data_IF_670267314277
#
_entry.id   IF_670267314277
#
_cell.length_a   1.000
_cell.length_b   1.000
_cell.length_c   1.000
_cell.angle_alpha   90.00
_cell.angle_beta   90.00
_cell.angle_gamma   90.00
#
_symmetry.space_group_name_H-M   'P 1'
#
loop_
_entity.id
_entity.type
_entity.pdbx_description
1 polymer ?
#
# COMPACT_ATOMS: atom_id res chain seq x y z
N UNK A 1 -43.71 45.33 22.48
CA UNK A 1 -42.55 44.91 23.16
C UNK A 1 -41.51 45.11 22.71
N UNK A 2 -40.80 45.76 23.67
CA UNK A 2 -39.30 46.65 24.03
C UNK A 2 -38.33 45.05 23.57
N UNK A 3 -37.28 45.78 22.94
CA UNK A 3 -35.97 45.13 23.04
C UNK A 3 -34.95 45.69 24.44
N UNK A 4 -34.68 44.61 25.03
CA UNK A 4 -33.34 45.16 25.53
C UNK A 4 -32.03 43.86 25.39
N UNK A 5 -31.57 44.49 24.95
CA UNK A 5 -29.87 43.85 25.20
C UNK A 5 -29.36 44.03 26.25
N UNK A 6 -28.82 43.46 27.28
CA UNK A 6 -27.45 43.61 28.18
C UNK A 6 -26.17 42.96 28.28
N UNK A 7 -25.37 43.16 27.81
CA UNK A 7 -23.62 42.99 27.88
C UNK A 7 -23.15 42.23 28.78
N UNK A 8 -22.36 41.51 28.43
CA UNK A 8 -21.46 40.49 29.77
C UNK A 8 -20.32 41.72 30.16
N UNK A 9 -19.56 41.42 31.15
CA UNK A 9 -18.50 40.91 31.43
C UNK A 9 -18.18 39.96 31.93
N UNK A 10 -17.15 39.10 32.06
CA UNK A 10 -15.78 39.14 31.99
C UNK A 10 -14.67 39.11 33.06
N UNK A 11 -13.91 38.30 32.58
CA UNK A 11 -13.04 37.53 33.34
C UNK A 11 -13.07 36.80 34.53
N UNK A 12 -11.58 36.29 34.24
CA UNK A 12 -10.57 35.94 35.57
C UNK A 12 -11.01 34.44 36.14
N UNK A 13 -10.33 32.90 35.96
CA UNK A 13 -9.76 32.24 37.35
C UNK A 13 -9.01 31.05 36.19
N UNK A 14 -7.63 31.91 36.23
CA UNK A 14 -6.80 30.89 36.90
C UNK A 14 -6.61 29.50 35.81
N UNK A 15 -5.25 29.85 35.12
CA UNK A 15 -4.27 29.16 35.02
C UNK A 15 -3.61 28.06 36.56
N UNK A 16 -3.52 26.74 35.87
CA UNK A 16 -2.70 25.88 36.92
C UNK A 16 -2.15 25.16 35.77
N UNK A 17 -0.67 25.47 35.69
CA UNK A 17 0.44 24.13 35.10
C UNK A 17 0.32 22.67 35.92
N UNK A 18 0.25 22.11 35.43
CA UNK A 18 0.90 20.60 36.32
C UNK A 18 1.97 20.34 35.40
N UNK A 19 3.41 21.18 35.17
CA UNK A 19 4.74 20.83 34.75
C UNK A 19 5.01 19.75 36.05
N UNK A 20 5.04 17.89 35.75
CA UNK A 20 5.96 17.67 36.94
C UNK A 20 7.25 17.57 36.37
N UNK A 21 8.19 18.25 36.95
CA UNK A 21 9.72 18.07 36.11
C UNK A 21 10.22 17.14 37.29
N UNK A 22 10.51 16.01 36.70
CA UNK A 22 10.87 14.64 37.36
C UNK A 22 12.68 15.10 37.09
N UNK A 23 13.04 15.44 37.82
CA UNK A 23 14.50 15.79 37.71
C UNK A 23 15.14 13.85 38.22
N UNK A 24 15.60 13.50 37.21
CA UNK A 24 16.64 12.21 37.71
C UNK A 24 17.79 12.58 37.42
N UNK A 25 18.63 12.77 38.58
CA UNK A 25 20.02 13.04 38.33
C UNK A 25 20.91 11.59 37.84
N UNK A 26 21.83 12.08 37.31
CA UNK A 26 23.21 11.40 36.81
C UNK A 26 23.28 9.87 36.72
N UNK A 27 23.02 9.16 35.51
CA UNK A 27 24.19 8.16 35.42
C UNK A 27 24.39 8.22 33.71
N UNK A 28 25.65 8.62 33.41
CA UNK A 28 26.47 8.77 32.32
C UNK A 28 26.75 7.18 31.63
N UNK A 29 25.92 7.08 30.86
CA UNK A 29 26.32 5.77 29.65
C UNK A 29 25.78 6.65 27.95
N UNK A 30 26.99 6.54 27.55
CA UNK A 30 27.36 7.07 25.55
C UNK A 30 26.42 5.57 25.57
N UNK A 31 26.16 5.45 24.28
CA UNK A 31 25.81 4.87 23.60
C UNK A 31 24.58 4.84 22.61
N UNK A 32 24.25 4.73 21.19
CA UNK A 32 23.50 4.16 20.09
C UNK A 32 21.77 4.63 19.93
N UNK A 33 21.23 4.26 18.45
CA UNK A 33 19.67 4.69 18.77
C UNK A 33 19.43 2.94 18.69
N UNK A 34 19.15 2.75 19.88
CA UNK A 34 18.29 1.37 20.35
C UNK A 34 17.16 1.43 21.15
N UNK A 35 16.16 1.81 19.83
CA UNK A 35 14.48 1.91 20.02
C UNK A 35 13.17 1.34 19.73
N UNK A 36 13.49 0.56 18.33
CA UNK A 36 12.47 0.08 17.76
C UNK A 36 11.83 -1.36 17.71
N UNK A 37 13.13 -2.35 18.04
CA UNK A 37 12.70 -4.15 18.84
C UNK A 37 11.42 -3.88 20.02
N UNK A 38 11.80 -2.99 21.02
CA UNK A 38 10.97 -2.51 22.58
C UNK A 38 9.78 -2.27 21.95
N UNK A 39 9.99 -1.89 20.45
CA UNK A 39 7.87 -1.03 20.16
C UNK A 39 7.79 -2.60 19.65
N UNK A 40 8.09 -3.33 19.63
CA UNK A 40 7.24 -4.60 18.45
C UNK A 40 6.75 -5.99 19.84
N UNK A 41 7.69 -5.38 21.01
CA UNK A 41 7.80 -6.82 22.29
C UNK A 41 6.74 -6.04 23.13
N UNK A 42 7.10 -4.47 22.85
CA UNK A 42 5.95 -3.39 24.11
C UNK A 42 4.84 -3.38 23.29
N UNK A 43 4.40 -3.64 22.42
CA UNK A 43 3.27 -3.91 21.37
C UNK A 43 2.59 -4.78 21.52
N UNK A 44 3.43 -5.98 21.43
CA UNK A 44 2.99 -7.55 22.09
C UNK A 44 2.41 -7.26 23.41
N UNK A 45 3.33 -6.80 24.36
CA UNK A 45 3.66 -6.95 25.85
C UNK A 45 2.51 -6.09 25.75
N UNK A 46 1.94 -4.65 25.20
CA UNK A 46 0.78 -4.09 26.04
C UNK A 46 -0.87 -4.69 24.81
N UNK A 47 -0.40 -4.94 24.12
CA UNK A 47 -1.59 -5.46 23.50
C UNK A 47 -1.94 -7.20 24.51
N UNK A 48 -0.69 -8.12 24.75
CA UNK A 48 -1.00 -9.16 25.07
C UNK A 48 -0.67 -9.28 26.83
N UNK A 49 -0.63 -8.41 27.47
CA UNK A 49 -0.32 -8.43 28.83
C UNK A 49 1.06 -9.05 29.79
N UNK A 50 0.81 -8.90 30.96
CA UNK A 50 1.69 -9.44 31.56
C UNK A 50 2.40 -11.30 31.40
N UNK A 51 1.20 -12.13 31.21
CA UNK A 51 1.71 -13.70 31.07
C UNK A 51 2.20 -14.23 29.99
N UNK A 52 2.80 -13.39 28.89
CA UNK A 52 3.77 -13.34 28.18
C UNK A 52 4.95 -13.14 28.36
N UNK A 53 5.03 -12.06 29.64
CA UNK A 53 6.23 -11.70 29.51
C UNK A 53 7.67 -12.51 29.95
N UNK A 54 7.50 -13.69 30.75
CA UNK A 54 8.85 -14.71 31.05
C UNK A 54 9.04 -15.74 29.74
N UNK A 55 7.91 -15.72 28.97
CA UNK A 55 8.48 -16.37 27.71
C UNK A 55 9.06 -15.32 26.66
N UNK A 56 8.59 -13.79 26.68
CA UNK A 56 9.79 -12.77 25.88
C UNK A 56 11.11 -12.19 26.54
N UNK A 57 11.31 -12.93 28.24
CA UNK A 57 11.84 -12.25 28.38
C UNK A 57 13.33 -12.93 28.57
N UNK A 58 13.24 -14.69 28.13
CA UNK A 58 14.10 -15.24 27.50
C UNK A 58 14.81 -14.89 26.46
N UNK A 59 13.84 -14.17 25.64
CA UNK A 59 14.45 -13.95 24.25
C UNK A 59 15.12 -12.04 24.74
N UNK A 60 15.13 -12.06 25.55
CA UNK A 60 15.67 -10.54 26.03
C UNK A 60 17.43 -10.65 26.49
N UNK A 61 17.36 -12.50 26.67
CA UNK A 61 19.08 -12.72 26.73
C UNK A 61 20.21 -12.78 25.28
N UNK A 62 19.31 -12.56 24.41
CA UNK A 62 19.85 -12.74 22.85
C UNK A 62 19.91 -11.28 22.85
N UNK A 63 21.16 -10.09 22.99
CA UNK A 63 21.42 -8.83 23.11
C UNK A 63 21.31 -8.45 21.77
N UNK A 64 20.76 -9.37 20.59
CA UNK A 64 20.55 -9.09 19.06
C UNK A 64 19.57 -8.19 18.99
N UNK A 65 19.47 -7.17 17.79
CA UNK A 65 18.31 -6.55 17.61
C UNK A 65 17.37 -6.77 16.89
N UNK A 66 16.35 -7.66 17.24
CA UNK A 66 15.54 -8.59 16.24
C UNK A 66 14.80 -7.42 15.17
N UNK A 67 15.07 -7.34 14.19
CA UNK A 67 13.93 -6.44 13.31
C UNK A 67 12.67 -7.62 12.57
N UNK A 68 11.62 -7.31 12.35
CA UNK A 68 10.66 -8.06 12.19
C UNK A 68 9.75 -7.07 10.92
N UNK A 69 9.83 -7.77 9.79
CA UNK A 69 8.89 -7.25 8.56
C UNK A 69 7.18 -7.71 8.91
N UNK A 70 6.64 -7.02 8.99
CA UNK A 70 4.99 -7.18 8.92
C UNK A 70 4.71 -6.93 7.58
N UNK A 71 3.47 -7.56 6.80
CA UNK A 71 3.14 -7.19 5.74
C UNK A 71 1.49 -7.72 6.16
N UNK A 72 1.12 -6.60 5.56
CA UNK A 72 0.02 -6.41 5.85
C UNK A 72 -1.27 -6.57 3.72
N UNK A 73 -1.98 -7.92 4.07
CA UNK A 73 -2.63 -7.93 2.06
C UNK A 73 -4.10 -7.95 2.84
N UNK A 74 -5.20 -7.77 1.88
CA UNK A 74 -6.53 -7.35 1.74
C UNK A 74 -6.84 -8.84 0.69
N UNK A 75 -7.80 -9.12 0.85
CA UNK A 75 -8.45 -10.10 0.02
C UNK A 75 -7.24 -11.48 -1.05
N UNK A 76 -6.74 -11.45 0.28
CA UNK A 76 -5.81 -12.61 0.41
C UNK A 76 -5.79 -13.75 1.69
N UNK A 77 -6.04 -15.18 1.77
CA UNK A 77 -6.12 -15.42 -0.29
C UNK A 77 -7.11 -15.61 -0.94
N UNK A 78 -8.13 -15.43 -0.32
CA UNK A 78 -9.31 -15.29 -0.83
C UNK A 78 -10.22 -14.00 -0.46
N UNK A 79 -10.69 -13.96 -1.86
CA UNK A 79 -11.43 -12.45 -1.57
C UNK A 79 -12.44 -12.15 -0.09
N UNK A 80 -12.48 -11.17 0.63
CA UNK A 80 -12.65 -11.18 1.49
C UNK A 80 -11.84 -11.27 2.77
N UNK A 81 -11.36 -12.20 2.66
CA UNK A 81 -9.81 -12.32 3.75
C UNK A 81 -8.95 -11.23 4.04
N UNK A 82 -8.10 -11.03 5.10
CA UNK A 82 -7.55 -10.20 5.26
C UNK A 82 -6.06 -11.18 5.98
N UNK A 83 -5.16 -11.10 5.54
CA UNK A 83 -4.13 -11.70 6.17
C UNK A 83 -2.70 -10.92 6.87
N UNK A 84 -2.06 -11.35 7.64
CA UNK A 84 -1.10 -10.36 8.44
C UNK A 84 -0.15 -11.52 8.12
N UNK A 85 1.20 -11.56 7.43
CA UNK A 85 2.13 -12.06 7.25
C UNK A 85 3.60 -11.34 8.19
N UNK A 86 4.23 -12.04 9.31
CA UNK A 86 5.38 -11.23 9.80
C UNK A 86 6.35 -12.47 8.80
N UNK A 87 7.42 -11.85 8.51
CA UNK A 87 8.93 -12.07 8.45
C UNK A 87 10.22 -11.71 8.80
N UNK A 88 11.19 -12.49 9.30
CA UNK A 88 12.50 -12.16 9.93
C UNK A 88 13.55 -11.55 9.12
N UNK A 89 14.09 -11.29 9.31
CA UNK A 89 15.62 -10.32 9.22
C UNK A 89 16.19 -10.51 7.56
N UNK A 90 15.65 -12.00 7.32
CA UNK A 90 16.11 -12.89 5.76
C UNK A 90 15.03 -12.76 5.28
N UNK A 91 13.75 -12.15 5.43
CA UNK A 91 12.88 -12.53 4.51
C UNK A 91 11.80 -13.90 4.85
N UNK A 92 12.53 -14.71 5.44
CA UNK A 92 11.37 -15.88 5.74
C UNK A 92 10.85 -15.59 6.61
N UNK A 93 9.72 -16.31 6.15
CA UNK A 93 7.85 -15.61 6.48
C UNK A 93 7.95 -17.04 7.87
N UNK A 94 7.71 -16.48 9.03
CA UNK A 94 7.64 -16.86 10.50
C UNK A 94 5.83 -17.18 11.40
N UNK A 95 5.47 -16.42 10.42
CA UNK A 95 4.31 -16.31 11.22
C UNK A 95 3.03 -15.91 9.72
N UNK A 96 1.82 -15.95 10.18
CA UNK A 96 0.79 -15.86 9.20
C UNK A 96 -0.57 -16.01 9.88
N UNK A 97 -1.12 -14.74 9.91
CA UNK A 97 -2.73 -14.15 10.99
C UNK A 97 -3.22 -14.40 9.59
N UNK A 98 -4.13 -15.29 9.12
CA UNK A 98 -5.62 -14.81 8.04
C UNK A 98 -7.06 -15.21 8.90
N UNK A 99 -7.46 -13.51 8.92
CA UNK A 99 -8.86 -13.26 9.29
C UNK A 99 -9.69 -13.31 8.15
N UNK A 100 -10.73 -14.22 8.38
CA UNK A 100 -11.74 -14.55 7.15
C UNK A 100 -13.23 -14.68 7.72
N UNK A 101 -14.26 -13.54 6.72
CA UNK A 101 -15.67 -13.24 7.13
C UNK A 101 -16.25 -14.73 6.79
N UNK A 102 -17.14 -15.06 7.97
CA UNK A 102 -18.01 -16.88 7.55
C UNK A 102 -19.34 -15.74 7.29
N UNK A 103 -19.63 -14.89 6.95
CA UNK A 103 -21.20 -14.02 6.36
C UNK A 103 -21.85 -14.14 7.56
N UNK A 104 -21.77 -14.20 8.89
CA UNK A 104 -22.91 -14.75 9.76
C UNK A 104 -22.11 -12.71 10.71
N UNK A 105 -21.83 -12.20 10.14
CA UNK A 105 -21.28 -11.03 11.69
C UNK A 105 -19.85 -11.34 12.23
N UNK A 106 -18.93 -12.74 12.13
CA UNK A 106 -18.65 -13.08 12.31
C UNK A 106 -17.02 -13.13 11.50
N UNK A 107 -15.60 -13.90 12.29
CA UNK A 107 -14.77 -13.82 11.73
C UNK A 107 -13.83 -15.41 11.76
N UNK A 108 -13.52 -15.73 11.45
CA UNK A 108 -12.37 -17.22 11.67
C UNK A 108 -11.09 -16.13 11.37
N UNK A 109 -10.43 -16.85 12.99
CA UNK A 109 -8.83 -16.42 12.72
C UNK A 109 -8.17 -17.87 12.30
N UNK A 110 -7.08 -17.69 11.60
CA UNK A 110 -6.39 -18.84 11.42
C UNK A 110 -5.03 -18.62 11.27
N UNK A 111 -3.89 -19.11 12.59
CA UNK A 111 -3.05 -18.69 12.61
C UNK A 111 -1.98 -19.98 12.37
N UNK A 112 -0.81 -19.68 11.43
CA UNK A 112 0.43 -20.65 10.93
C UNK A 112 1.90 -19.90 11.48
N UNK A 113 2.20 -20.11 12.37
CA UNK A 113 3.29 -20.40 12.78
C UNK A 113 4.62 -21.23 11.93
N UNK A 114 5.92 -20.72 11.33
CA UNK A 114 7.05 -21.17 11.35
C UNK A 114 7.73 -21.86 12.12
N UNK A 115 8.19 -23.03 13.02
CA UNK A 115 8.66 -23.38 14.22
C UNK A 115 9.83 -24.80 14.32
N UNK A 116 10.36 -24.67 13.37
CA UNK A 116 11.10 -26.19 12.92
C UNK A 116 11.81 -26.65 13.94
N UNK A 117 12.16 -26.06 14.94
CA UNK A 117 12.84 -26.77 15.97
C UNK A 117 11.66 -27.19 17.25
N UNK A 118 10.77 -26.71 17.19
CA UNK A 118 8.97 -26.85 18.29
C UNK A 118 8.53 -28.10 17.61
N UNK A 119 8.45 -28.41 16.36
CA UNK A 119 7.56 -28.96 15.74
C UNK A 119 7.56 -30.73 16.25
N UNK A 120 8.89 -31.01 17.10
CA UNK A 120 8.71 -32.51 17.95
C UNK A 120 8.68 -32.38 19.45
N UNK A 121 8.53 -31.46 19.56
CA UNK A 121 7.54 -30.99 21.05
C UNK A 121 6.73 -31.41 21.26
N UNK A 122 5.78 -32.21 21.97
CA UNK A 122 4.87 -32.54 22.28
C UNK A 122 4.16 -31.41 22.84
N UNK A 123 4.96 -30.66 24.22
CA UNK A 123 4.33 -30.05 24.75
C UNK A 123 3.45 -28.52 24.14
N UNK A 124 4.12 -28.62 23.14
CA UNK A 124 4.04 -26.91 21.81
C UNK A 124 2.65 -26.84 21.58
N UNK A 125 1.68 -27.53 21.23
CA UNK A 125 0.61 -27.38 21.03
C UNK A 125 -0.41 -27.06 21.78
N UNK A 126 0.20 -27.28 23.13
CA UNK A 126 -0.70 -26.84 24.18
C UNK A 126 -0.15 -25.52 24.37
N UNK A 127 0.65 -24.88 24.68
CA UNK A 127 1.62 -23.76 24.79
C UNK A 127 0.88 -22.84 23.46
N UNK A 128 0.77 -23.45 22.14
CA UNK A 128 0.28 -22.80 21.31
C UNK A 128 -0.97 -22.54 21.59
N UNK A 129 -2.26 -23.52 21.64
CA UNK A 129 -3.22 -23.18 21.77
C UNK A 129 -3.68 -21.80 23.24
N UNK A 130 -2.80 -22.02 24.01
CA UNK A 130 -2.96 -20.95 25.12
C UNK A 130 -2.52 -19.69 24.83
N UNK A 131 -1.47 -19.30 23.83
CA UNK A 131 -0.99 -18.26 23.38
C UNK A 131 -2.37 -17.66 22.52
N UNK A 132 -2.58 -18.19 21.43
CA UNK A 132 -3.53 -18.12 20.18
C UNK A 132 -5.12 -17.80 21.17
N UNK A 133 -5.28 -18.36 22.07
CA UNK A 133 -6.60 -18.06 23.35
C UNK A 133 -6.38 -16.65 23.94
N UNK A 134 -5.59 -16.30 24.58
CA UNK A 134 -4.72 -15.36 24.62
C UNK A 134 -4.92 -13.69 23.60
N UNK A 135 -4.19 -14.64 22.73
CA UNK A 135 -4.27 -13.45 21.66
C UNK A 135 -5.74 -12.99 21.04
N UNK A 136 -6.88 -14.34 21.17
CA UNK A 136 -8.33 -13.78 20.42
C UNK A 136 -8.90 -13.04 21.67
N UNK A 137 -8.30 -13.06 23.07
CA UNK A 137 -9.07 -12.63 23.94
C UNK A 137 -9.06 -10.64 23.72
N UNK A 138 -7.83 -10.51 23.60
CA UNK A 138 -6.91 -9.01 23.17
C UNK A 138 -7.53 -8.71 22.08
N UNK A 139 -7.62 -9.91 21.12
CA UNK A 139 -8.25 -9.16 19.63
C UNK A 139 -9.25 -8.74 19.89
N UNK A 140 -10.32 -9.53 20.69
CA UNK A 140 -11.37 -9.55 20.29
C UNK A 140 -11.50 -8.08 21.41
N UNK A 141 -10.66 -8.03 22.49
CA UNK A 141 -11.21 -6.38 23.72
C UNK A 141 -10.53 -5.24 22.72
N UNK A 142 -9.83 -5.02 21.59
CA UNK A 142 -9.40 -4.73 21.42
C UNK A 142 -9.87 -3.79 19.84
N UNK A 143 -10.87 -5.21 19.34
CA UNK A 143 -12.19 -4.65 17.73
C UNK A 143 -12.91 -4.66 18.46
N UNK A 144 -13.52 -4.81 19.84
CA UNK A 144 -14.80 -4.21 20.40
C UNK A 144 -14.39 -3.28 21.34
N UNK A 145 -13.22 -2.71 21.40
CA UNK A 145 -13.29 -1.58 22.44
C UNK A 145 -14.18 -0.38 22.46
N UNK A 146 -14.56 0.42 23.54
CA UNK A 146 -15.33 1.35 23.61
C UNK A 146 -14.31 2.52 22.48
N UNK A 147 -14.83 3.18 21.38
CA UNK A 147 -14.45 3.96 20.41
C UNK A 147 -13.89 3.38 18.96
N UNK A 148 -13.83 2.46 19.03
CA UNK A 148 -13.32 1.54 17.41
C UNK A 148 -14.41 1.92 16.79
N UNK A 149 -15.88 1.89 16.97
CA UNK A 149 -17.10 2.43 16.09
C UNK A 149 -16.57 3.76 15.58
N UNK A 150 -16.44 4.84 17.04
CA UNK A 150 -16.08 5.87 16.23
C UNK A 150 -14.59 5.90 15.34
N UNK A 151 -13.54 5.28 15.76
CA UNK A 151 -12.73 5.32 14.48
C UNK A 151 -12.87 4.81 13.05
N UNK A 152 -13.43 3.90 13.25
CA UNK A 152 -14.49 3.56 11.92
C UNK A 152 -14.80 4.49 11.47
N UNK A 153 -15.64 5.55 11.54
CA UNK A 153 -16.65 6.40 11.58
C UNK A 153 -15.75 7.52 11.00
N UNK A 154 -14.88 7.92 11.94
CA UNK A 154 -13.28 9.24 11.39
C UNK A 154 -13.25 8.50 10.02
N UNK A 155 -12.96 7.29 10.20
CA UNK A 155 -11.73 6.69 9.02
C UNK A 155 -12.82 6.33 7.11
N UNK A 156 -14.08 6.12 7.48
CA UNK A 156 -15.17 6.24 6.43
C UNK A 156 -15.42 7.34 6.18
N UNK A 157 -15.45 9.09 6.95
CA UNK A 157 -15.36 10.15 6.55
C UNK A 157 -13.74 10.76 6.52
N UNK A 158 -13.03 9.63 6.27
CA UNK A 158 -11.13 10.67 6.08
C UNK A 158 -11.46 10.66 4.47
N UNK A 159 -12.09 10.03 3.95
CA UNK A 159 -11.84 9.96 2.19
C UNK A 159 -13.13 10.57 1.65
N UNK A 160 -13.11 10.86 0.74
CA UNK A 160 -14.27 11.12 -0.71
C UNK A 160 -14.16 10.01 -1.87
N UNK A 161 -15.04 9.94 -1.86
CA UNK A 161 -14.89 8.45 -3.25
C UNK A 161 -15.46 9.59 -3.79
N UNK A 162 -14.81 9.76 -5.43
CA UNK A 162 -15.19 10.85 -6.46
C UNK A 162 -15.12 9.45 -7.38
N UNK A 163 -16.58 9.37 -8.31
CA UNK A 163 -16.66 8.87 -9.46
C UNK A 163 -16.60 9.51 -11.03
N UNK A 164 -16.34 9.44 -12.13
CA UNK A 164 -16.27 9.76 -13.24
C UNK A 164 -17.16 8.68 -13.94
N UNK A 165 -18.47 9.61 -14.20
CA UNK A 165 -19.39 8.85 -15.30
C UNK A 165 -19.33 9.51 -16.16
N UNK A 166 -20.80 9.02 -17.58
CA UNK A 166 -21.18 9.43 -18.68
C UNK A 166 -20.29 9.98 -19.85
N UNK A 167 -19.07 9.14 -20.08
CA UNK A 167 -18.12 9.88 -20.88
C UNK A 167 -17.90 8.32 -22.15
N UNK A 168 -18.85 8.42 -22.80
CA UNK A 168 -19.05 6.71 -23.65
C UNK A 168 -18.59 6.99 -25.02
N UNK A 169 -18.55 8.69 -25.13
CA UNK A 169 -17.74 9.19 -26.82
C UNK A 169 -16.46 9.46 -26.10
N UNK A 170 -15.90 8.92 -25.43
CA UNK A 170 -14.23 9.25 -25.22
C UNK A 170 -13.99 9.69 -24.31
N UNK A 171 -12.68 9.47 -23.51
CA UNK A 171 -12.25 10.43 -22.07
C UNK A 171 -12.36 11.75 -22.01
N UNK A 172 -12.51 11.98 -20.66
CA UNK A 172 -12.96 13.27 -20.45
C UNK A 172 -11.90 14.47 -20.78
N UNK A 173 -12.25 15.72 -20.84
CA UNK A 173 -11.58 16.92 -21.36
C UNK A 173 -10.70 16.91 -20.05
N UNK A 174 -9.41 17.94 -20.40
CA UNK A 174 -8.22 18.20 -19.96
C UNK A 174 -8.21 20.02 -19.72
N UNK A 175 -8.00 20.76 -18.96
CA UNK A 175 -7.41 22.23 -18.92
C UNK A 175 -6.39 22.41 -20.26
N UNK A 176 -6.75 22.93 -20.66
CA UNK A 176 -5.28 23.51 -21.87
C UNK A 176 -3.92 24.65 -20.92
N UNK A 177 -2.63 23.85 -21.22
CA UNK A 177 -1.81 24.75 -20.38
C UNK A 177 -0.75 24.30 -21.54
N UNK A 178 -0.87 24.44 -22.38
CA UNK A 178 0.43 24.27 -23.59
C UNK A 178 0.67 25.39 -24.46
N UNK A 179 1.31 25.49 -24.88
CA UNK A 179 1.67 26.08 -26.49
C UNK A 179 1.06 25.62 -27.69
N UNK A 180 0.51 24.65 -28.04
CA UNK A 180 -0.25 23.99 -28.74
C UNK A 180 -1.65 24.28 -28.83
N UNK A 181 -2.04 24.20 -30.12
CA UNK A 181 -3.27 24.78 -30.04
C UNK A 181 -4.57 23.94 -29.25
N UNK A 182 -5.61 24.54 -28.44
CA UNK A 182 -6.62 23.80 -28.06
C UNK A 182 -7.24 23.31 -28.42
N UNK A 183 -7.92 21.58 -28.59
CA UNK A 183 -8.60 20.60 -29.33
C UNK A 183 -10.45 21.93 -29.25
N UNK A 184 -10.67 22.71 -28.27
CA UNK A 184 -11.86 23.23 -28.07
C UNK A 184 -11.67 24.76 -27.14
N UNK A 185 -11.79 25.58 -27.92
CA UNK A 185 -12.66 26.94 -26.94
C UNK A 185 -13.80 27.08 -26.66
N UNK A 186 -14.52 27.01 -25.48
CA UNK A 186 -15.86 27.66 -25.43
C UNK A 186 -15.49 29.34 -24.44
N UNK A 187 -16.48 30.13 -24.59
CA UNK A 187 -16.84 31.60 -23.83
C UNK A 187 -17.82 31.09 -22.68
N UNK A 188 -16.89 31.39 -21.13
CA UNK A 188 -17.94 31.24 -20.34
C UNK A 188 -19.08 32.06 -20.07
N UNK A 189 -20.06 32.07 -19.18
CA UNK A 189 -20.86 32.76 -18.96
C UNK A 189 -20.76 34.80 -18.58
N UNK A 190 -19.09 34.27 -17.93
CA UNK A 190 -18.21 35.45 -17.38
C UNK A 190 -17.76 36.30 -18.80
N UNK A 191 -17.63 35.99 -19.84
CA UNK A 191 -16.84 35.83 -21.12
C UNK A 191 -15.69 35.57 -21.34
N UNK A 192 -14.96 35.35 -20.16
CA UNK A 192 -13.48 34.47 -19.78
C UNK A 192 -13.90 32.97 -21.12
N UNK A 193 -12.96 33.00 -22.23
CA UNK A 193 -12.57 31.69 -22.51
C UNK A 193 -11.86 30.85 -21.96
N UNK A 194 -12.15 29.57 -22.16
CA UNK A 194 -11.61 28.25 -21.26
C UNK A 194 -11.54 27.52 -22.79
N UNK A 195 -9.57 26.99 -22.46
CA UNK A 195 -9.30 25.91 -23.80
C UNK A 195 -9.42 24.86 -22.85
N UNK A 196 -9.59 23.82 -23.91
CA UNK A 196 -9.52 22.56 -23.35
C UNK A 196 -8.94 21.54 -24.44
N UNK A 197 -8.41 21.01 -23.88
CA UNK A 197 -7.43 19.64 -24.71
C UNK A 197 -7.87 17.63 -24.08
N UNK A 198 -7.82 17.07 -25.27
CA UNK A 198 -8.19 15.58 -25.00
C UNK A 198 -7.02 15.23 -24.29
N UNK A 199 -7.97 13.90 -23.14
CA UNK A 199 -6.81 13.54 -22.59
C UNK A 199 -6.59 12.54 -23.46
N UNK A 200 -4.82 12.87 -23.86
CA UNK A 200 -4.18 11.50 -24.59
C UNK A 200 -3.62 10.34 -23.50
N UNK A 201 -4.61 9.14 -23.40
CA UNK A 201 -4.54 8.12 -23.07
C UNK A 201 -3.54 7.47 -23.77
N UNK A 202 -2.00 7.53 -23.78
CA UNK A 202 -1.06 7.35 -24.38
C UNK A 202 -0.83 5.65 -24.52
N UNK A 203 -1.89 4.34 -23.83
CA UNK A 203 -2.01 2.95 -24.59
C UNK A 203 -2.56 2.37 -23.26
N UNK A 204 -2.71 3.22 -21.45
CA UNK A 204 -3.24 2.43 -20.29
C UNK A 204 -4.52 2.77 -20.62
N UNK A 205 -5.41 1.51 -19.90
CA UNK A 205 -6.66 2.03 -19.81
C UNK A 205 -6.98 3.39 -18.58
N UNK A 206 -8.59 3.76 -19.28
CA UNK A 206 -8.77 4.84 -18.37
C UNK A 206 -8.50 4.73 -17.08
N UNK A 207 -7.63 5.11 -16.20
CA UNK A 207 -7.71 5.85 -14.90
C UNK A 207 -8.28 7.00 -14.13
N UNK A 208 -9.39 6.94 -13.18
CA UNK A 208 -9.59 8.47 -12.68
C UNK A 208 -8.87 8.88 -11.76
N UNK A 209 -8.03 8.31 -11.31
CA UNK A 209 -7.29 8.85 -10.31
C UNK A 209 -6.02 9.52 -10.92
N UNK A 210 -5.11 8.91 -12.15
CA UNK A 210 -4.23 10.11 -12.86
C UNK A 210 -4.83 10.70 -14.03
N UNK A 211 -6.20 10.49 -14.47
CA UNK A 211 -6.82 11.81 -14.90
C UNK A 211 -6.87 13.28 -13.80
N UNK A 212 -7.40 12.45 -13.14
CA UNK A 212 -8.09 13.62 -11.64
C UNK A 212 -6.55 14.36 -11.05
N UNK A 213 -5.76 13.83 -10.82
CA UNK A 213 -4.25 14.34 -10.38
C UNK A 213 -4.06 15.30 -11.49
N UNK A 214 -3.98 14.78 -13.32
CA UNK A 214 -3.63 15.84 -14.29
C UNK A 214 -4.89 17.10 -14.23
N UNK A 215 -6.06 16.94 -13.75
CA UNK A 215 -6.99 17.76 -13.88
C UNK A 215 -6.74 18.80 -13.08
N UNK A 216 -6.43 18.39 -12.10
CA UNK A 216 -6.73 19.77 -10.33
C UNK A 216 -4.86 20.20 -11.30
N UNK A 217 -3.87 19.75 -11.36
CA UNK A 217 -2.75 20.05 -11.30
C UNK A 217 -2.68 21.01 -12.70
N UNK A 218 -3.33 21.07 -13.53
CA UNK A 218 -3.80 22.01 -14.88
C UNK A 218 -4.37 23.01 -14.05
N UNK A 219 -5.74 22.89 -13.17
CA UNK A 219 -6.17 24.15 -12.47
C UNK A 219 -5.01 24.80 -11.52
N UNK A 220 -4.16 24.73 -11.34
CA UNK A 220 -2.94 25.33 -10.52
C UNK A 220 -3.01 24.88 -9.03
N UNK A 221 -3.04 23.66 -8.67
CA UNK A 221 -3.70 22.36 -7.27
C UNK A 221 -2.89 21.88 -7.25
N UNK A 222 -2.61 21.69 -6.40
CA UNK A 222 -2.08 20.20 -5.82
C UNK A 222 -3.01 19.58 -4.83
N UNK A 223 -3.20 18.54 -5.35
CA UNK A 223 -4.16 17.52 -4.49
C UNK A 223 -3.90 16.06 -5.35
N UNK A 224 -3.70 15.27 -4.24
CA UNK A 224 -3.17 13.79 -4.53
C UNK A 224 -4.85 12.50 -5.00
N UNK A 225 -4.83 12.04 -5.50
CA UNK A 225 -5.76 11.25 -5.76
C UNK A 225 -4.98 9.98 -5.99
N UNK A 226 -5.97 8.86 -5.11
CA UNK A 226 -5.59 7.89 -4.92
C UNK A 226 -6.44 6.49 -5.78
N UNK A 227 -5.83 5.70 -6.59
CA UNK A 227 -6.39 4.74 -7.31
C UNK A 227 -6.53 3.28 -6.14
N UNK A 228 -6.35 3.75 -5.36
CA UNK A 228 -6.06 2.65 -3.95
C UNK A 228 -7.27 3.43 -2.73
N UNK A 229 -7.44 2.28 -2.24
CA UNK A 229 -8.24 2.67 -0.62
C UNK A 229 -7.80 1.29 -0.08
N UNK A 230 -7.22 1.19 1.16
CA UNK A 230 -7.11 0.10 2.16
C UNK A 230 -6.08 -0.75 1.55
N UNK A 231 -5.13 -0.17 0.61
CA UNK A 231 -4.30 -1.90 -0.20
C UNK A 231 -5.75 -2.38 -1.42
N UNK A 232 -6.60 -1.65 -1.06
CA UNK A 232 -7.69 -2.21 -2.44
C UNK A 232 -7.59 -1.67 -3.81
N UNK A 233 -7.84 -1.98 -4.97
CA UNK A 233 -7.84 -1.29 -6.06
C UNK A 233 -8.69 -0.84 -6.71
N UNK A 234 -9.47 0.83 -6.95
CA UNK A 234 -10.69 0.90 -6.92
C UNK A 234 -10.94 0.79 -8.11
N UNK A 235 -12.03 0.51 -8.96
CA UNK A 235 -12.34 0.31 -10.42
C UNK A 235 -12.06 1.89 -10.75
N UNK A 236 -11.53 1.84 -12.14
CA UNK A 236 -11.05 2.49 -12.92
C UNK A 236 -11.86 3.82 -13.02
N UNK A 237 -12.98 4.24 -13.44
CA UNK A 237 -13.53 5.23 -12.71
C UNK A 237 -13.86 5.82 -11.63
N UNK A 238 -13.32 5.04 -10.42
CA UNK A 238 -13.20 5.49 -9.06
C UNK A 238 -11.95 6.37 -8.62
N UNK A 239 -12.11 7.26 -7.68
CA UNK A 239 -10.92 7.59 -7.16
C UNK A 239 -10.65 7.85 -5.96
N UNK A 240 -9.86 8.33 -4.98
CA UNK A 240 -10.44 8.05 -3.68
C UNK A 240 -9.31 9.66 -3.17
N UNK A 241 -10.13 10.69 -2.82
CA UNK A 241 -9.12 11.75 -2.07
C UNK A 241 -9.48 12.31 -1.07
N UNK A 242 -8.38 12.92 0.32
CA UNK A 242 -8.89 13.66 1.21
C UNK A 242 -9.69 14.05 1.16
N UNK A 243 -11.12 14.37 2.50
CA UNK A 243 -11.88 14.75 3.04
C UNK A 243 -11.79 16.02 3.00
N UNK A 244 -10.68 16.38 3.82
CA UNK A 244 -10.57 18.16 4.33
C UNK A 244 -9.61 18.60 3.06
N UNK A 245 -9.07 18.26 2.70
CA UNK A 245 -8.47 19.03 0.84
C UNK A 245 -9.50 18.97 -0.05
N UNK A 246 -9.64 17.86 -0.72
CA UNK A 246 -11.65 17.98 -0.87
C UNK A 246 -12.16 19.04 -1.09
N UNK A 247 -12.52 19.11 0.32
CA UNK A 247 -13.42 20.29 0.60
C UNK A 247 -13.55 22.11 0.11
N UNK A 248 -11.92 21.89 0.38
CA UNK A 248 -11.44 23.55 -0.07
C UNK A 248 -11.44 23.42 -0.70
N UNK A 249 -11.32 22.61 -2.31
CA UNK A 249 -11.20 22.98 -3.60
C UNK A 249 -12.26 22.47 -4.26
N UNK A 250 -13.41 22.12 -3.74
CA UNK A 250 -14.60 21.36 -4.30
C UNK A 250 -15.40 22.50 -5.15
N UNK A 251 -15.60 23.44 -4.58
CA UNK A 251 -16.26 24.15 -5.70
C UNK A 251 -15.61 24.45 -7.20
N UNK A 252 -14.15 25.00 -6.85
CA UNK A 252 -13.56 25.76 -7.93
C UNK A 252 -13.57 24.53 -8.91
N UNK A 253 -13.56 23.38 -8.55
CA UNK A 253 -12.91 21.58 -9.27
C UNK A 253 -14.55 21.41 -10.50
N UNK A 254 -15.45 21.54 -9.32
CA UNK A 254 -16.89 21.51 -9.96
C UNK A 254 -17.15 22.28 -11.03
N UNK A 255 -16.90 23.92 -10.94
CA UNK A 255 -17.15 24.50 -11.75
C UNK A 255 -16.40 24.44 -12.99
N UNK A 256 -15.28 24.09 -12.79
CA UNK A 256 -14.08 23.78 -13.87
C UNK A 256 -14.82 22.60 -14.87
N UNK A 257 -15.53 21.71 -14.13
CA UNK A 257 -16.47 20.31 -14.43
C UNK A 257 -17.46 20.51 -15.02
N UNK A 258 -18.38 21.54 -14.73
CA UNK A 258 -19.42 22.26 -15.50
C UNK A 258 -19.13 23.04 -16.78
N UNK A 259 -17.99 23.52 -17.28
CA UNK A 259 -17.40 24.34 -18.35
C UNK A 259 -16.74 23.24 -19.04
N UNK A 260 -16.13 22.15 -18.58
CA UNK A 260 -15.51 20.90 -19.24
C UNK A 260 -16.91 20.12 -19.91
N UNK A 261 -17.88 20.29 -19.16
CA UNK A 261 -19.05 19.45 -19.88
C UNK A 261 -19.45 20.00 -21.54
N UNK A 262 -19.60 21.34 -21.25
CA UNK A 262 -19.54 22.47 -22.42
C UNK A 262 -18.35 21.93 -23.96
N UNK A 263 -17.59 22.11 -23.26
CA UNK A 263 -16.30 22.09 -23.97
C UNK A 263 -16.46 20.47 -24.54
N UNK A 264 -17.04 19.26 -23.85
CA UNK A 264 -16.67 18.15 -24.19
C UNK A 264 -18.03 17.83 -24.88
N UNK A 265 -19.16 18.65 -24.90
CA UNK A 265 -20.49 18.86 -26.01
C UNK A 265 -20.03 19.39 -27.28
N UNK A 266 -19.15 20.26 -27.24
CA UNK A 266 -18.97 20.83 -28.10
C UNK A 266 -18.50 20.06 -29.38
N UNK A 267 -16.91 19.44 -28.74
CA UNK A 267 -16.16 18.73 -29.16
C UNK A 267 -16.43 17.47 -29.67
N UNK A 268 -17.61 16.82 -29.08
CA UNK A 268 -17.58 15.37 -29.32
C UNK A 268 -19.70 15.37 -29.73
N UNK A 269 -20.56 15.87 -29.63
CA UNK A 269 -22.00 16.39 -30.21
C UNK A 269 -22.73 15.16 -28.86
N UNK A 270 -23.43 15.68 -28.81
CA UNK A 270 -24.87 15.13 -27.82
C UNK A 270 -24.66 15.70 -27.00
N UNK A 271 -26.28 15.23 -25.79
CA UNK A 271 -25.90 15.56 -24.36
C UNK A 271 -25.60 14.76 -23.78
N UNK A 272 -25.32 14.17 -23.62
CA UNK A 272 -24.21 13.15 -22.57
C UNK A 272 -22.87 13.68 -22.36
N UNK A 273 -22.33 13.78 -21.25
CA UNK A 273 -20.78 14.50 -21.02
C UNK A 273 -20.47 13.60 -19.70
N UNK A 274 -19.30 14.04 -19.64
CA UNK A 274 -18.52 13.66 -18.13
C UNK A 274 -19.26 14.03 -16.73
N UNK A 275 -19.14 13.46 -16.00
CA UNK A 275 -19.62 13.89 -14.39
C UNK A 275 -19.21 13.56 -13.47
N UNK A 276 -18.51 14.27 -12.69
CA UNK A 276 -18.42 13.54 -11.40
C UNK A 276 -19.18 14.01 -10.49
N UNK A 277 -19.18 12.53 -9.66
CA UNK A 277 -20.19 12.24 -8.41
C UNK A 277 -19.45 12.39 -7.23
N UNK A 278 -19.58 12.66 -6.08
CA UNK A 278 -19.38 12.36 -4.80
C UNK A 278 -19.78 11.38 -4.03
N UNK A 279 -19.59 10.77 -2.79
CA UNK A 279 -19.68 10.14 -1.89
C UNK A 279 -20.40 8.93 -2.37
N UNK A 280 -19.85 8.19 -3.65
CA UNK A 280 -20.19 6.68 -3.47
C UNK A 280 -19.49 5.84 -3.12
N UNK A 281 -19.87 5.13 -2.48
CA UNK A 281 -19.47 3.49 -1.86
C UNK A 281 -18.24 2.97 -2.76
N UNK A 282 -17.22 2.96 -2.19
CA UNK A 282 -15.86 2.82 -2.92
C UNK A 282 -16.77 0.94 -3.29
N UNK A 283 -16.08 1.19 -5.14
CA UNK A 283 -16.21 -0.16 -5.41
C UNK A 283 -14.22 -0.99 -6.08
N UNK A 284 -14.66 -1.40 -5.15
CA UNK A 284 -13.11 -2.44 -5.54
C UNK A 284 -12.71 -3.69 -6.77
N UNK A 285 -11.80 -3.19 -7.79
CA UNK A 285 -11.59 -3.90 -8.94
C UNK A 285 -11.53 -5.24 -8.56
N UNK A 286 -12.33 -6.28 -8.44
CA UNK A 286 -12.36 -7.70 -8.86
C UNK A 286 -11.23 -8.45 -9.76
N UNK A 287 -10.07 -8.43 -9.18
CA UNK A 287 -9.17 -8.79 -9.92
C UNK A 287 -9.04 -10.20 -9.51
N UNK A 288 -8.84 -11.31 -10.80
CA UNK A 288 -7.71 -12.26 -10.25
C UNK A 288 -6.65 -12.35 -9.43
N UNK A 289 -6.47 -12.24 -8.41
CA UNK A 289 -5.40 -12.42 -7.09
C UNK A 289 -4.63 -13.21 -7.72
N UNK A 290 -3.91 -11.98 -8.52
CA UNK A 290 -2.56 -12.88 -9.01
C UNK A 290 -1.81 -12.84 -8.18
N UNK A 291 -1.58 -13.66 -7.22
CA UNK A 291 -1.01 -14.22 -6.07
C UNK A 291 0.75 -14.37 -6.66
N UNK A 292 1.23 -13.28 -7.15
CA UNK A 292 2.23 -12.99 -7.25
C UNK A 292 3.55 -13.99 -6.04
N UNK A 293 3.60 -14.97 -5.69
CA UNK A 293 4.51 -15.73 -5.44
C UNK A 293 5.87 -14.96 -6.12
N UNK A 294 6.45 -14.01 -4.98
CA UNK A 294 7.74 -13.65 -5.46
C UNK A 294 8.73 -14.94 -5.92
N UNK A 295 9.04 -15.79 -6.73
CA UNK A 295 10.15 -16.13 -7.29
C UNK A 295 9.53 -17.60 -6.67
N UNK A 296 8.81 -18.39 -7.54
CA UNK A 296 8.83 -19.69 -7.82
C UNK A 296 10.56 -20.39 -7.01
N UNK A 297 10.30 -20.92 -5.35
CA UNK A 297 11.00 -21.80 -4.92
C UNK A 297 9.91 -22.69 -5.21
N UNK A 298 10.39 -23.91 -5.77
CA UNK A 298 9.13 -24.74 -5.96
C UNK A 298 8.66 -25.16 -4.61
N UNK A 299 7.34 -24.88 -4.68
CA UNK A 299 7.12 -25.40 -2.69
C UNK A 299 6.93 -27.04 -2.96
N UNK A 300 7.48 -27.96 -1.95
CA UNK A 300 7.32 -29.31 -2.01
C UNK A 300 5.98 -29.52 -2.59
N UNK A 301 5.51 -30.09 -3.63
CA UNK A 301 3.97 -31.12 -3.44
C UNK A 301 3.85 -31.79 -2.34
N UNK A 302 3.00 -31.21 -1.19
CA UNK A 302 2.19 -31.78 -0.36
C UNK A 302 1.66 -32.74 -0.73
N UNK A 303 2.36 -34.38 -0.57
CA UNK A 303 1.24 -35.21 -0.96
C UNK A 303 1.07 -35.79 0.81
N UNK A 304 -0.56 -35.73 0.86
CA UNK A 304 -1.33 -36.26 2.15
C UNK A 304 -1.52 -37.88 1.77
N UNK A 305 -0.59 -38.82 2.34
CA UNK A 305 -1.25 -40.20 2.62
C UNK A 305 -1.29 -40.50 4.47
N UNK A 306 -2.78 -40.82 4.96
CA UNK A 306 -2.98 -41.40 5.61
C UNK A 306 -2.28 -41.62 6.66
N UNK A 307 -2.46 -40.07 7.31
CA UNK A 307 -2.50 -39.70 8.83
C UNK A 307 -0.84 -39.00 8.76
N UNK A 308 0.44 -39.16 8.01
CA UNK A 308 1.45 -38.00 7.70
C UNK A 308 1.16 -37.45 6.97
N UNK A 309 2.16 -36.57 7.06
CA UNK A 309 2.85 -35.13 6.44
C UNK A 309 3.97 -35.23 5.70
N UNK A 310 4.16 -36.07 4.39
CA UNK A 310 5.27 -36.40 3.58
C UNK A 310 5.91 -34.94 2.82
N UNK A 311 7.04 -34.35 3.44
CA UNK A 311 7.81 -33.64 2.31
C UNK A 311 8.60 -34.25 1.39
N UNK A 312 8.03 -34.91 0.48
CA UNK A 312 9.10 -35.33 -0.93
C UNK A 312 9.96 -34.34 -1.33
N UNK A 313 11.74 -34.20 -0.67
CA UNK A 313 12.42 -33.75 -1.51
C UNK A 313 12.20 -34.16 -2.82
N UNK A 314 12.41 -33.27 -3.54
CA UNK A 314 12.89 -33.41 -5.29
C UNK A 314 14.25 -33.20 -5.30
N UNK A 315 14.93 -34.36 -4.86
CA UNK A 315 16.37 -34.70 -5.23
C UNK A 315 16.61 -34.43 -7.19
N UNK A 316 16.88 -33.29 -7.72
CA UNK A 316 16.88 -33.26 -8.74
C UNK A 316 18.14 -34.34 -9.64
N UNK A 317 17.89 -35.29 -10.34
CA UNK A 317 17.95 -36.44 -10.60
C UNK A 317 18.66 -36.06 -11.81
N UNK A 318 18.83 -34.44 -12.25
CA UNK A 318 19.42 -34.15 -13.64
C UNK A 318 21.27 -34.10 -13.48
N UNK A 319 21.59 -33.63 -12.00
CA UNK A 319 22.94 -33.77 -12.13
C UNK A 319 23.80 -34.97 -11.47
N UNK A 320 23.67 -35.85 -11.93
CA UNK A 320 24.32 -37.53 -11.87
C UNK A 320 24.29 -37.64 -13.79
N UNK A 321 24.89 -37.22 -14.90
CA UNK A 321 25.60 -37.54 -15.62
C UNK A 321 27.37 -37.40 -15.59
N UNK A 322 27.60 -38.62 -15.16
CA UNK A 322 28.78 -39.71 -15.23
C UNK A 322 29.65 -38.77 -16.16
N UNK A 323 30.71 -38.40 -15.93
CA UNK A 323 31.98 -37.96 -16.76
C UNK A 323 32.61 -38.92 -17.94
N UNK A 324 32.68 -38.80 -18.86
CA UNK A 324 33.45 -40.07 -19.91
C UNK A 324 34.62 -39.32 -20.17
N UNK A 325 35.20 -39.75 -19.87
CA UNK A 325 36.69 -39.03 -20.40
C UNK A 325 37.04 -39.47 -22.03
N UNK A 326 37.32 -38.42 -22.45
CA UNK A 326 37.80 -38.74 -24.06
C UNK A 326 39.01 -37.66 -24.32
N UNK A 327 40.32 -38.68 -24.48
CA UNK A 327 41.49 -38.10 -25.12
C UNK A 327 41.94 -37.80 -26.48
N UNK A 328 42.01 -37.03 -26.81
CA UNK A 328 42.60 -36.95 -27.99
C UNK A 328 43.37 -35.42 -27.79
N UNK A 329 45.04 -35.35 -28.06
CA UNK A 329 46.41 -35.66 -29.19
C UNK A 329 46.14 -34.09 -29.70
N UNK A 330 47.64 -33.51 -29.25
CA UNK A 330 48.23 -32.27 -29.32
C UNK A 330 48.50 -32.94 -30.66
N UNK A 331 49.00 -31.38 -32.06
CA UNK A 331 49.99 -31.00 -32.49
C UNK A 331 49.99 -29.99 -32.88
N UNK A 332 51.62 -29.52 -32.33
CA UNK A 332 51.64 -27.99 -31.98
C UNK A 332 52.37 -27.64 -33.93
N UNK A 333 53.22 -26.20 -34.25
CA UNK A 333 53.78 -26.08 -35.26
C UNK A 333 52.61 -25.22 -36.09
N UNK A 334 52.91 -23.89 -36.43
CA UNK A 334 54.48 -23.09 -35.82
C UNK A 334 54.31 -21.29 -36.82
N UNK A 335 54.84 -21.01 -36.68
CA UNK A 335 55.75 -19.69 -37.35
C UNK A 335 55.09 -18.51 -37.49
N UNK A 336 55.22 -17.43 -38.26
CA UNK A 336 56.65 -16.19 -37.60
C UNK A 336 56.36 -15.58 -38.33
N UNK A 337 56.30 -13.98 -37.81
CA UNK A 337 56.81 -12.77 -38.76
C UNK A 337 55.77 -12.30 -39.77
N UNK A 338 55.63 -10.82 -40.09
CA UNK A 338 56.11 -9.81 -40.15
C UNK A 338 55.69 -8.39 -40.84
N UNK A 339 55.44 -7.91 -41.00
CA UNK A 339 55.10 -6.19 -41.99
C UNK A 339 53.92 -6.05 -41.95
N UNK A 340 53.18 -4.72 -42.83
CA UNK A 340 54.02 -3.22 -42.43
C UNK A 340 52.91 -1.96 -42.14
N UNK A 341 53.20 -1.45 -42.38
CA UNK A 341 52.47 0.10 -43.12
C UNK A 341 50.91 0.26 -43.41
N UNK A 342 49.99 1.64 -43.55
CA UNK A 342 50.99 3.00 -42.63
C UNK A 342 49.50 4.27 -42.96
N UNK A 343 49.14 4.92 -42.21
CA UNK A 343 49.17 6.48 -42.66
C UNK A 343 47.96 6.29 -42.96
N UNK A 344 46.78 7.82 -42.88
CA UNK A 344 47.28 8.46 -41.99
C UNK A 344 45.91 10.11 -42.35
N UNK A 345 45.55 10.85 -41.57
CA UNK A 345 45.60 12.31 -41.68
C UNK A 345 44.40 12.38 -42.35
N UNK A 346 43.83 13.69 -42.07
CA UNK A 346 43.00 14.86 -42.09
C UNK A 346 41.58 15.38 -41.52
N UNK A 347 41.22 16.04 -40.45
CA UNK A 347 41.69 17.36 -40.23
C UNK A 347 41.54 18.22 -41.28
N UNK A 348 40.04 19.63 -41.02
CA UNK A 348 39.77 20.49 -39.91
C UNK A 348 38.79 21.09 -40.83
N UNK A 349 38.24 22.37 -40.26
CA UNK A 349 36.61 22.46 -39.98
C UNK A 349 36.06 23.45 -40.70
N UNK A 350 35.49 24.71 -40.42
CA UNK A 350 35.19 26.22 -40.09
C UNK A 350 33.11 25.78 -40.92
N UNK A 351 32.78 26.55 -40.15
CA UNK A 351 32.91 27.89 -39.71
C UNK A 351 32.36 28.10 -37.71
#
# INVERSE_FOLDING_TARGET
MQLQQHLAPGDAMLSNHNEQKVEVSGCERKEGPGMTVTVAVRLFVALFGDPFRPLFCNLRECGEVSVARNQLRRNFPRMGDATLAGFDINGLQQAMLVSRPDGTSTFRLAYAFHTPILAKAHWVPECLALVVKGLNHVVHQNFNRPGIQKLRKIDADFYVILSLCHFKRGPPMLPHTGPEEPDVTICGEDGLQSSWTRHAVQTSRFRAAEYMQLFIERLGYSLRFFGTLDGQMLVPYQCAVRRDKWQRLRKDVLNAFSSQKAAYRRMNGGAAAPELKEGRSANFKVGPVKVGYGVAAELPQLVVRRTFFGVEELIDKTLLRRAKSSRHLCTCDGDTTQLSEGEANRVVPVH
#
